data_IF_478354953401
#
_entry.id   IF_478354953401
#
_cell.length_a   1.000
_cell.length_b   1.000
_cell.length_c   1.000
_cell.angle_alpha   90.00
_cell.angle_beta   90.00
_cell.angle_gamma   90.00
#
_symmetry.space_group_name_H-M   'P 1'
#
loop_
_entity.id
_entity.type
_entity.pdbx_description
1 polymer ?
#
# COMPACT_ATOMS: atom_id res chain seq x y z
N UNK A 1 40.60 19.06 -5.69
CA UNK A 1 39.74 17.90 -6.03
C UNK A 1 38.32 17.38 -5.35
N UNK A 2 38.65 16.76 -4.15
CA UNK A 2 38.00 15.50 -3.59
C UNK A 2 36.68 16.25 -3.05
N UNK A 3 36.40 17.75 -2.96
CA UNK A 3 35.07 17.87 -2.28
C UNK A 3 33.77 17.87 -3.34
N UNK A 4 34.47 18.17 -4.87
CA UNK A 4 33.37 17.97 -5.59
C UNK A 4 33.06 16.58 -6.42
N UNK A 5 33.80 15.84 -6.14
CA UNK A 5 33.61 14.43 -6.30
C UNK A 5 32.74 13.57 -5.50
N UNK A 6 32.91 14.31 -3.89
CA UNK A 6 32.00 13.66 -3.32
C UNK A 6 30.49 14.52 -3.06
N UNK A 7 30.21 15.66 -3.36
CA UNK A 7 29.06 16.15 -3.68
C UNK A 7 28.33 15.02 -4.75
N UNK A 8 29.57 14.85 -5.82
CA UNK A 8 28.61 14.68 -7.24
C UNK A 8 28.04 13.20 -6.56
N UNK A 9 29.10 12.10 -5.85
CA UNK A 9 28.95 10.64 -4.65
C UNK A 9 27.51 11.14 -4.70
N UNK A 10 27.52 11.54 -3.46
CA UNK A 10 26.07 11.90 -2.79
C UNK A 10 25.05 12.24 -3.47
N UNK A 11 25.20 12.90 -4.25
CA UNK A 11 24.03 13.25 -5.10
C UNK A 11 23.45 11.87 -6.34
N UNK A 12 24.07 11.29 -6.64
CA UNK A 12 23.70 10.38 -7.17
C UNK A 12 23.39 9.22 -6.28
N UNK A 13 24.14 8.77 -5.35
CA UNK A 13 23.21 7.99 -4.15
C UNK A 13 21.87 8.44 -4.28
N UNK A 14 21.57 9.25 -3.92
CA UNK A 14 20.50 10.09 -3.23
C UNK A 14 19.51 10.41 -4.15
N UNK A 15 19.78 10.27 -5.51
CA UNK A 15 18.86 10.21 -7.25
C UNK A 15 18.32 8.48 -7.21
N UNK A 16 19.32 7.76 -6.69
CA UNK A 16 19.07 6.48 -6.95
C UNK A 16 17.93 6.01 -6.19
N UNK A 17 18.71 6.48 -4.90
CA UNK A 17 17.27 5.95 -3.92
C UNK A 17 15.75 6.12 -4.18
N UNK A 18 15.92 7.56 -4.85
CA UNK A 18 14.52 8.08 -5.06
C UNK A 18 13.78 7.14 -6.24
N UNK A 19 14.44 6.96 -6.94
CA UNK A 19 14.36 5.93 -8.63
C UNK A 19 13.74 4.41 -7.68
N UNK A 20 14.94 3.50 -7.23
CA UNK A 20 14.38 2.66 -6.38
C UNK A 20 13.32 2.43 -5.98
N UNK A 21 13.02 3.95 -5.10
CA UNK A 21 11.88 3.97 -3.97
C UNK A 21 10.00 3.70 -4.86
N UNK A 22 10.32 4.30 -5.96
CA UNK A 22 9.33 4.18 -7.28
C UNK A 22 9.20 2.98 -7.73
N UNK A 23 10.33 1.96 -8.08
CA UNK A 23 10.18 0.68 -8.63
C UNK A 23 9.41 0.03 -7.34
N UNK A 24 9.88 -0.07 -6.32
CA UNK A 24 9.37 -0.87 -4.96
C UNK A 24 7.50 -1.01 -4.97
N UNK A 25 6.80 -1.99 -5.34
CA UNK A 25 5.72 -2.37 -5.37
C UNK A 25 5.08 -1.60 -3.98
N UNK A 26 3.79 -1.41 -4.00
CA UNK A 26 3.02 -0.50 -2.91
C UNK A 26 2.13 -2.02 -2.18
N UNK A 27 2.44 -2.16 -1.23
CA UNK A 27 2.01 -2.58 -0.72
C UNK A 27 0.70 -2.17 0.92
N UNK A 28 -0.68 -3.34 0.20
CA UNK A 28 -2.03 -2.70 1.47
C UNK A 28 -1.91 -3.42 2.28
N UNK A 29 -2.04 -3.19 3.84
CA UNK A 29 -2.25 -3.98 4.80
C UNK A 29 -3.91 -3.64 5.05
N UNK A 30 -5.05 -4.98 4.84
CA UNK A 30 -6.05 -5.06 5.50
C UNK A 30 -6.38 -5.63 6.69
N UNK A 31 -7.48 -5.37 7.26
CA UNK A 31 -7.65 -6.05 8.47
C UNK A 31 -8.86 -7.31 8.08
N UNK A 32 -8.39 -8.47 8.25
CA UNK A 32 -8.97 -9.59 8.05
C UNK A 32 -10.25 -9.96 7.92
N UNK A 33 -10.99 -9.28 7.30
CA UNK A 33 -12.25 -9.46 7.58
C UNK A 33 -12.97 -10.00 6.40
N UNK A 34 -13.05 -11.37 5.78
CA UNK A 34 -13.40 -11.87 4.38
C UNK A 34 -14.50 -10.82 4.09
N UNK A 35 -14.45 -10.74 2.78
CA UNK A 35 -16.00 -9.88 2.33
C UNK A 35 -16.21 -10.85 1.51
N UNK A 36 -17.22 -10.82 1.71
CA UNK A 36 -17.80 -12.19 0.44
C UNK A 36 -19.17 -11.15 0.07
N UNK A 37 -19.80 -11.65 -1.92
CA UNK A 37 -20.97 -10.89 -2.13
C UNK A 37 -21.97 -12.21 -1.66
N UNK A 38 -21.38 -13.33 -1.02
CA UNK A 38 -22.23 -14.30 -1.04
C UNK A 38 -21.63 -15.28 0.14
N UNK A 39 -22.59 -15.51 1.31
CA UNK A 39 -22.64 -16.55 2.84
C UNK A 39 -22.49 -17.72 2.66
N UNK A 40 -21.97 -18.09 2.38
CA UNK A 40 -20.91 -19.90 2.68
C UNK A 40 -21.63 -20.04 4.01
N UNK A 41 -21.31 -18.94 5.10
CA UNK A 41 -21.18 -19.60 6.24
C UNK A 41 -22.24 -18.91 7.07
N UNK A 42 -23.25 -18.10 6.75
CA UNK A 42 -24.59 -17.73 7.47
C UNK A 42 -25.43 -17.38 6.94
N UNK A 43 -26.40 -17.93 7.39
CA UNK A 43 -28.21 -17.86 6.57
C UNK A 43 -28.53 -16.29 7.00
N UNK A 44 -27.67 -15.08 6.49
CA UNK A 44 -28.62 -14.04 6.32
C UNK A 44 -27.89 -12.94 5.09
N UNK A 45 -29.40 -12.45 4.16
CA UNK A 45 -28.87 -11.56 3.65
C UNK A 45 -28.61 -11.80 2.47
N UNK A 46 -29.12 -11.90 1.07
CA UNK A 46 -28.97 -12.24 -0.06
C UNK A 46 -28.71 -10.76 -0.21
N UNK A 47 -27.48 -10.43 -0.51
CA UNK A 47 -27.40 -8.95 -0.75
C UNK A 47 -27.77 -8.55 -2.29
N UNK A 48 -28.20 -7.60 -2.72
CA UNK A 48 -28.62 -7.15 -4.19
C UNK A 48 -27.31 -6.83 -4.93
N UNK A 49 -27.15 -7.49 -6.35
CA UNK A 49 -25.43 -6.96 -7.03
C UNK A 49 -25.54 -5.51 -6.72
N UNK A 50 -24.34 -5.11 -6.74
CA UNK A 50 -23.48 -3.79 -6.49
C UNK A 50 -22.41 -3.69 -5.92
N UNK A 51 -21.99 -2.32 -5.58
CA UNK A 51 -20.87 -1.98 -4.80
C UNK A 51 -20.80 -2.17 -3.24
N UNK A 52 -19.99 -2.86 -2.71
CA UNK A 52 -19.97 -3.10 -1.34
C UNK A 52 -18.87 -2.89 -0.72
N UNK A 53 -18.58 -2.08 0.49
CA UNK A 53 -17.24 -1.02 1.11
C UNK A 53 -17.57 -2.28 2.60
N UNK A 54 -16.17 -2.74 2.56
CA UNK A 54 -15.70 -3.84 3.14
C UNK A 54 -15.02 -3.97 4.57
N UNK A 55 -13.77 -3.32 4.33
CA UNK A 55 -12.40 -3.03 5.37
C UNK A 55 -11.82 -1.80 4.91
N UNK A 56 -11.53 -1.59 6.27
CA UNK A 56 -10.82 -0.23 6.25
C UNK A 56 -9.40 -0.86 6.29
N UNK A 57 -8.72 -0.39 5.09
CA UNK A 57 -7.26 -0.91 4.47
C UNK A 57 -6.53 0.40 4.69
N UNK A 58 -5.50 0.33 4.89
CA UNK A 58 -4.10 1.67 4.50
C UNK A 58 -2.75 0.75 3.60
N UNK A 59 -2.57 1.62 2.45
CA UNK A 59 -1.98 1.44 1.49
C UNK A 59 -0.54 2.42 1.36
N UNK A 60 0.78 1.61 1.72
CA UNK A 60 1.71 1.97 1.90
C UNK A 60 2.62 2.40 0.35
N UNK A 61 2.86 3.21 0.01
CA UNK A 61 3.62 3.67 -1.13
C UNK A 61 4.96 4.38 -0.59
N UNK A 62 6.31 2.97 -0.75
CA UNK A 62 7.33 4.30 -1.04
C UNK A 62 7.53 5.10 -1.38
N UNK A 63 8.25 6.09 -1.07
CA UNK A 63 8.39 7.60 -1.55
C UNK A 63 10.04 7.48 -1.40
N UNK A 64 10.89 7.18 -0.90
CA UNK A 64 12.17 7.20 -0.62
C UNK A 64 13.29 6.41 0.21
N UNK A 65 14.10 5.90 -0.46
CA UNK A 65 14.64 4.61 0.38
C UNK A 65 16.43 4.89 0.36
N UNK A 66 17.04 4.82 1.28
CA UNK A 66 17.85 5.25 1.67
C UNK A 66 17.88 3.61 2.34
N UNK A 67 19.55 3.38 2.36
CA UNK A 67 20.27 1.87 3.33
C UNK A 67 19.85 1.57 4.34
N UNK A 68 18.97 2.60 5.56
CA UNK A 68 18.63 2.55 6.67
C UNK A 68 17.24 3.07 7.06
N UNK A 69 16.87 4.08 6.19
CA UNK A 69 15.41 4.55 6.02
C UNK A 69 14.51 4.47 5.04
N UNK A 70 13.37 4.10 5.11
CA UNK A 70 12.45 3.93 4.25
C UNK A 70 11.36 5.00 4.19
N UNK A 71 10.92 6.16 3.39
CA UNK A 71 9.99 6.77 3.77
C UNK A 71 8.77 6.57 2.78
N UNK A 72 7.75 6.00 3.47
CA UNK A 72 6.47 5.38 2.60
C UNK A 72 5.59 6.48 3.31
N UNK A 73 4.54 6.90 1.89
CA UNK A 73 3.11 7.10 2.27
C UNK A 73 2.19 6.47 2.35
N UNK A 74 1.51 6.82 3.91
CA UNK A 74 0.89 5.80 4.41
C UNK A 74 -0.67 6.11 4.07
N UNK A 75 -1.72 5.80 3.44
CA UNK A 75 -3.05 6.24 2.57
C UNK A 75 -3.72 5.46 3.59
N UNK A 76 -5.13 5.76 4.21
CA UNK A 76 -6.16 4.90 4.52
C UNK A 76 -6.87 5.16 3.38
N UNK A 77 -7.39 4.03 3.12
CA UNK A 77 -8.32 3.37 2.00
C UNK A 77 -9.24 2.39 2.43
N UNK A 78 -10.38 2.32 1.66
CA UNK A 78 -11.31 1.49 2.04
C UNK A 78 -11.48 0.64 0.58
N UNK A 79 -11.58 -1.14 1.10
CA UNK A 79 -12.05 -1.91 0.16
C UNK A 79 -13.51 -1.76 0.02
N UNK A 80 -13.83 -1.82 -1.35
CA UNK A 80 -14.57 -1.95 -2.27
C UNK A 80 -14.39 -2.64 -3.13
N UNK A 81 -15.62 -4.19 -2.96
CA UNK A 81 -16.23 -5.02 -3.83
C UNK A 81 -17.39 -4.87 -4.26
N UNK A 82 -17.01 -5.45 -6.11
CA UNK A 82 -18.49 -5.06 -6.53
C UNK A 82 -18.84 -6.70 -7.33
N UNK A 83 -20.27 -7.04 -6.36
CA UNK A 83 -20.73 -8.25 -6.68
C UNK A 83 -21.73 -8.41 -7.81
N UNK A 84 -22.12 -9.15 -8.60
CA UNK A 84 -23.00 -9.68 -9.63
C UNK A 84 -23.00 -11.24 -9.01
N UNK A 85 -24.61 -11.70 -9.44
CA UNK A 85 -24.99 -12.68 -9.31
C UNK A 85 -24.49 -13.65 -7.96
N UNK A 86 -23.90 -12.73 -6.87
CA UNK A 86 -23.87 -13.70 -6.13
C UNK A 86 -22.36 -13.50 -5.23
N UNK A 87 -21.41 -13.71 -6.79
CA UNK A 87 -20.01 -13.72 -6.67
C UNK A 87 -19.38 -12.15 -7.41
N UNK A 88 -17.90 -12.22 -6.18
CA UNK A 88 -17.15 -11.41 -6.37
C UNK A 88 -16.34 -10.79 -7.54
N UNK A 89 -16.82 -10.08 -8.48
CA UNK A 89 -16.31 -9.92 -10.29
C UNK A 89 -15.17 -8.85 -10.03
N UNK A 90 -15.34 -7.86 -9.37
CA UNK A 90 -13.74 -6.82 -8.89
C UNK A 90 -13.53 -6.86 -7.83
N UNK A 91 -12.86 -6.34 -7.40
CA UNK A 91 -12.27 -5.20 -5.89
C UNK A 91 -10.89 -4.27 -6.05
N UNK A 92 -11.45 -2.88 -5.66
CA UNK A 92 -10.64 -1.56 -5.88
C UNK A 92 -10.60 -1.21 -4.41
N UNK A 93 -9.30 -0.67 -4.51
CA UNK A 93 -9.46 0.08 -3.09
C UNK A 93 -9.44 1.79 -3.26
N UNK A 94 -10.00 2.46 -2.70
CA UNK A 94 -10.66 3.40 -2.83
C UNK A 94 -9.56 4.61 -1.75
N UNK A 95 -9.18 5.74 -2.02
CA UNK A 95 -8.58 6.21 -0.55
C UNK A 95 -9.79 7.42 0.08
N UNK A 96 -9.76 7.06 0.91
CA UNK A 96 -10.99 7.99 1.89
C UNK A 96 -10.29 9.02 2.04
N UNK A 97 -8.85 9.49 2.53
CA UNK A 97 -8.48 10.24 2.89
C UNK A 97 -6.96 10.95 2.77
N UNK A 98 -6.43 11.79 3.27
CA UNK A 98 -5.10 12.86 3.21
C UNK A 98 -4.02 11.33 3.57
N UNK A 99 -3.16 11.05 2.79
CA UNK A 99 -1.78 10.14 3.01
C UNK A 99 -0.83 10.85 3.95
N UNK A 100 -0.37 10.05 4.92
CA UNK A 100 0.41 10.95 6.12
C UNK A 100 1.97 10.02 5.46
N UNK A 101 3.19 10.99 5.36
CA UNK A 101 4.77 10.62 5.98
C UNK A 101 4.71 9.84 7.09
N UNK A 102 5.30 8.48 6.61
CA UNK A 102 5.79 7.61 8.22
C UNK A 102 7.59 7.09 7.78
N UNK A 103 8.32 7.15 8.58
CA UNK A 103 9.59 6.71 8.53
C UNK A 103 9.79 5.24 8.90
N UNK A 104 10.10 4.62 7.91
CA UNK A 104 10.39 2.97 8.76
C UNK A 104 11.55 2.72 9.00
N UNK A 105 11.77 2.20 9.58
CA UNK A 105 13.37 1.59 9.60
C UNK A 105 14.03 0.41 8.87
N UNK A 106 14.61 -0.26 7.77
CA UNK A 106 15.09 -1.46 7.55
C UNK A 106 16.75 -1.75 8.37
N UNK A 107 16.12 -2.63 9.51
CA UNK A 107 16.93 -3.52 9.92
C UNK A 107 17.27 -4.73 9.00
N UNK A 108 18.37 -4.30 8.19
CA UNK A 108 18.89 -5.72 7.55
C UNK A 108 19.57 -6.48 8.51
N UNK A 109 18.90 -7.18 9.07
CA UNK A 109 19.23 -8.61 10.37
C UNK A 109 20.32 -9.29 9.35
N UNK A 110 21.01 -9.67 8.83
CA UNK A 110 22.20 -9.97 8.01
C UNK A 110 21.83 -11.64 8.80
N UNK A 111 21.33 -12.46 8.03
CA UNK A 111 21.30 -13.92 8.49
C UNK A 111 21.49 -14.93 7.54
#
# INVERSE_FOLDING_TARGET
MHRKTLIIILASIFALGIIIGFLVPSYSRGTLRACSCGSHLLPEIIVPDGEKTCNQITTNNPVFFTLIFNIYSVCPGQEIIVCEGGEKISERVEKTGSCKLALGTFMYVFS
#
